data_IF_276428290533
#
_entry.id   IF_276428290533
#
_cell.length_a   1.000
_cell.length_b   1.000
_cell.length_c   1.000
_cell.angle_alpha   90.00
_cell.angle_beta   90.00
_cell.angle_gamma   90.00
#
_symmetry.space_group_name_H-M   'P 1'
#
loop_
_entity.id
_entity.type
_entity.pdbx_description
1 polymer ?
#
# COMPACT_ATOMS: atom_id res chain seq x y z
N UNK A 1 2.61 -18.81 4.04
CA UNK A 1 1.63 -17.79 4.33
C UNK A 1 1.85 -16.67 2.87
N UNK A 2 0.85 -16.67 1.87
CA UNK A 2 1.39 -15.56 0.40
C UNK A 2 1.02 -13.73 1.79
N UNK A 3 1.94 -13.01 1.15
CA UNK A 3 2.28 -11.61 1.72
C UNK A 3 2.49 -10.80 0.27
N UNK A 4 1.65 -9.69 0.68
CA UNK A 4 1.67 -8.31 -0.41
C UNK A 4 2.74 -7.30 0.09
N UNK A 5 3.73 -7.28 -0.87
CA UNK A 5 4.61 -5.79 -0.57
C UNK A 5 4.55 -4.71 -1.45
N UNK A 6 3.86 -3.33 -0.79
CA UNK A 6 3.83 -2.44 -1.16
C UNK A 6 5.15 -1.60 -1.09
N UNK A 7 6.10 -1.55 -2.19
CA UNK A 7 7.20 -0.85 -2.12
C UNK A 7 7.02 0.06 -2.43
N UNK A 8 6.98 1.48 -1.92
CA UNK A 8 6.85 2.88 -2.33
C UNK A 8 8.36 3.70 -2.61
N UNK A 9 8.85 3.82 -3.86
CA UNK A 9 9.98 4.94 -3.41
C UNK A 9 11.01 3.69 -3.84
N UNK A 10 12.06 4.59 -4.25
CA UNK A 10 13.62 4.00 -4.43
C UNK A 10 13.79 3.41 -3.54
N UNK A 11 14.02 3.94 -2.04
CA UNK A 11 14.67 2.99 -0.66
C UNK A 11 13.79 1.64 -0.37
N UNK A 12 12.59 1.80 -1.18
CA UNK A 12 11.99 0.30 -0.54
C UNK A 12 11.86 -0.70 -1.38
N UNK A 13 11.94 -0.15 -2.78
CA UNK A 13 11.86 -0.91 -4.11
C UNK A 13 13.66 -1.85 -4.22
N UNK A 14 14.49 -1.09 -3.29
CA UNK A 14 16.20 -2.01 -3.20
C UNK A 14 15.60 -3.13 -2.05
N UNK A 15 14.61 -2.92 -1.27
CA UNK A 15 14.17 -4.12 -0.39
C UNK A 15 13.76 -5.32 -1.31
N UNK A 16 13.40 -5.30 -2.77
CA UNK A 16 13.05 -6.54 -3.22
C UNK A 16 13.83 -7.92 -3.43
N UNK A 17 14.84 -7.74 -3.36
CA UNK A 17 16.12 -8.41 -3.08
C UNK A 17 15.87 -9.41 -1.92
N UNK A 18 15.41 -8.69 -0.40
CA UNK A 18 15.04 -9.64 0.56
C UNK A 18 13.62 -10.42 0.38
N UNK A 19 12.88 -9.96 -0.95
CA UNK A 19 11.67 -10.93 -0.97
C UNK A 19 11.86 -12.07 -1.77
N UNK A 20 12.50 -12.82 -1.10
CA UNK A 20 12.81 -14.44 -1.98
C UNK A 20 11.69 -14.96 -2.34
N UNK A 21 10.65 -15.26 -1.74
CA UNK A 21 9.45 -16.63 -1.80
C UNK A 21 8.78 -15.75 -3.09
N UNK A 22 8.15 -16.71 -4.02
CA UNK A 22 7.72 -16.45 -5.14
C UNK A 22 6.43 -16.58 -5.02
N UNK A 23 5.70 -16.79 -3.49
CA UNK A 23 4.15 -16.94 -3.52
C UNK A 23 3.71 -15.36 -2.87
N UNK A 24 4.77 -14.61 -2.84
CA UNK A 24 4.76 -12.94 -2.28
C UNK A 24 4.45 -12.30 -3.48
N UNK A 25 3.17 -11.34 -3.41
CA UNK A 25 3.14 -10.05 -4.54
C UNK A 25 4.15 -9.12 -3.96
N UNK A 26 5.06 -8.79 -4.86
CA UNK A 26 5.23 -7.28 -4.81
C UNK A 26 5.19 -6.08 -5.84
N UNK A 27 4.62 -4.95 -4.94
CA UNK A 27 3.85 -3.89 -6.02
C UNK A 27 4.75 -2.60 -6.01
N UNK A 28 5.33 -2.52 -6.86
CA UNK A 28 6.64 -1.42 -6.90
C UNK A 28 5.92 0.18 -7.34
N UNK A 29 5.90 1.17 -6.82
CA UNK A 29 5.63 2.57 -7.52
C UNK A 29 6.34 3.55 -6.75
N UNK A 30 6.32 5.05 -7.80
CA UNK A 30 6.85 6.19 -7.00
C UNK A 30 6.38 6.64 -5.55
N UNK A 31 7.20 7.11 -4.84
CA UNK A 31 6.33 7.26 -3.52
C UNK A 31 5.44 8.19 -2.87
N UNK A 32 4.40 8.07 -2.26
CA UNK A 32 3.00 9.56 -1.81
C UNK A 32 3.61 10.83 -1.46
N UNK A 33 5.02 10.95 -1.65
CA UNK A 33 5.29 12.47 -1.02
C UNK A 33 5.11 13.08 -2.51
N UNK A 34 4.36 14.66 -2.25
CA UNK A 34 3.85 15.39 -3.42
C UNK A 34 5.09 15.37 -4.46
N UNK A 35 5.86 15.37 -4.03
CA UNK A 35 7.44 15.42 -5.21
C UNK A 35 6.66 14.12 -6.38
N UNK A 36 6.87 13.20 -5.54
CA UNK A 36 6.91 11.95 -6.89
C UNK A 36 5.49 11.46 -6.94
N UNK A 37 4.11 11.84 -5.97
CA UNK A 37 3.18 11.01 -6.42
C UNK A 37 2.73 10.89 -7.62
N UNK A 38 2.47 12.32 -8.33
CA UNK A 38 2.23 12.32 -10.08
C UNK A 38 3.34 11.14 -11.10
N UNK A 39 4.23 11.07 -10.29
CA UNK A 39 5.28 10.46 -11.22
C UNK A 39 5.29 8.41 -11.16
N UNK A 40 3.80 8.71 -10.77
CA UNK A 40 3.58 7.29 -10.82
C UNK A 40 3.04 6.52 -9.33
N UNK A 41 2.43 6.88 -8.25
CA UNK A 41 2.05 6.52 -7.37
C UNK A 41 0.28 6.61 -7.71
N UNK A 42 0.02 8.07 -8.38
CA UNK A 42 -1.46 8.37 -8.20
C UNK A 42 -1.45 7.11 -9.92
N UNK A 43 -3.01 6.47 -9.77
CA UNK A 43 -2.50 5.47 -11.00
C UNK A 43 -2.30 3.95 -10.63
N UNK A 44 -1.42 3.70 -9.49
CA UNK A 44 -0.88 2.50 -9.48
C UNK A 44 -2.06 1.10 -9.47
N UNK A 45 -3.26 1.59 -8.51
CA UNK A 45 -3.53 0.59 -8.34
C UNK A 45 -3.61 -0.07 -6.78
N UNK A 46 -2.28 -0.07 -6.93
CA UNK A 46 -1.90 -1.03 -5.18
C UNK A 46 -2.71 -1.75 -4.62
N UNK A 47 -3.23 -0.81 -3.99
CA UNK A 47 -4.48 -1.21 -3.40
C UNK A 47 -5.87 -1.70 -3.90
N UNK A 48 -6.02 -2.25 -5.13
CA UNK A 48 -7.03 -2.72 -5.57
C UNK A 48 -6.18 -4.45 -6.41
N UNK A 49 -5.00 -4.30 -6.17
CA UNK A 49 -4.19 -5.22 -6.83
C UNK A 49 -3.81 -6.12 -5.46
N UNK A 50 -3.86 -5.29 -4.27
CA UNK A 50 -3.53 -6.72 -3.18
C UNK A 50 -4.24 -7.35 -2.66
N UNK A 51 -5.63 -6.52 -2.82
CA UNK A 51 -6.45 -7.45 -2.35
C UNK A 51 -7.66 -7.89 -3.19
N UNK A 52 -6.84 -8.18 -5.23
CA UNK A 52 -7.57 -9.27 -6.12
C UNK A 52 -6.59 -10.72 -5.52
N UNK A 53 -4.99 -9.81 -5.18
CA UNK A 53 -4.09 -10.96 -4.80
C UNK A 53 -4.97 -12.06 -3.23
N UNK A 54 -4.78 -10.85 -2.29
CA UNK A 54 -5.33 -11.51 -1.03
C UNK A 54 -6.62 -12.58 -1.36
N UNK A 55 -7.42 -12.39 -2.33
CA UNK A 55 -8.83 -12.40 -2.89
C UNK A 55 -8.43 -14.05 -3.69
N UNK A 56 -7.54 -13.90 -4.43
CA UNK A 56 -7.17 -15.17 -5.63
C UNK A 56 -6.10 -16.00 -4.08
N UNK A 57 -5.92 -15.65 -3.45
CA UNK A 57 -5.32 -16.57 -2.61
C UNK A 57 -6.15 -17.11 -1.15
N UNK A 58 -7.61 -16.82 -1.21
CA UNK A 58 -8.32 -17.49 -0.18
C UNK A 58 -8.14 -16.56 0.62
N UNK A 59 -7.53 -15.12 0.77
CA UNK A 59 -7.20 -14.80 2.38
C UNK A 59 -8.35 -13.07 2.47
N UNK A 60 -8.70 -12.96 3.50
CA UNK A 60 -9.13 -12.05 3.33
C UNK A 60 -9.00 -10.79 2.63
N UNK A 61 -9.90 -9.57 2.21
CA UNK A 61 -9.70 -9.00 1.72
C UNK A 61 -9.16 -7.36 2.66
N UNK A 62 -8.65 -6.46 2.36
CA UNK A 62 -8.27 -5.55 3.05
C UNK A 62 -9.51 -4.26 2.82
N UNK A 63 -10.02 -3.77 4.26
CA UNK A 63 -10.60 -2.60 3.74
C UNK A 63 -10.16 -1.61 4.40
N UNK A 64 -9.62 -0.87 3.19
CA UNK A 64 -8.58 0.61 3.23
C UNK A 64 -9.44 1.74 3.70
N UNK A 65 -10.60 1.59 3.87
CA UNK A 65 -11.83 2.53 4.31
C UNK A 65 -11.14 2.84 6.07
N UNK A 66 -10.32 4.27 6.47
CA UNK A 66 -10.03 4.87 7.75
C UNK A 66 -11.04 5.57 7.99
N UNK A 67 -11.25 4.91 9.71
CA UNK A 67 -12.43 5.92 10.01
C UNK A 67 -12.22 7.43 10.43
N UNK A 68 -13.07 8.26 10.56
CA UNK A 68 -12.99 9.28 10.86
C UNK A 68 -12.75 9.95 12.37
N UNK A 69 -12.03 9.86 12.49
CA UNK A 69 -11.33 9.99 14.31
C UNK A 69 -11.84 11.40 14.03
N UNK A 70 -13.01 12.10 14.71
CA UNK A 70 -13.52 13.38 15.12
C UNK A 70 -12.78 13.67 16.18
N UNK A 71 -11.90 14.60 16.06
CA UNK A 71 -11.22 15.26 16.95
C UNK A 71 -11.51 16.04 17.76
N UNK A 72 -12.42 16.53 19.17
CA UNK A 72 -13.20 17.07 19.08
C UNK A 72 -12.73 18.42 19.57
N UNK A 73 -13.60 19.80 18.59
CA UNK A 73 -13.07 20.99 18.75
C UNK A 73 -13.40 21.18 20.32
N UNK A 74 -12.07 20.88 21.45
CA UNK A 74 -12.44 22.22 22.42
C UNK A 74 -11.72 23.59 21.68
N UNK A 75 -13.42 24.30 21.74
CA UNK A 75 -13.42 25.58 21.66
C UNK A 75 -13.13 26.38 23.05
N UNK A 76 -11.99 26.54 23.02
CA UNK A 76 -12.03 27.22 24.52
C UNK A 76 -12.01 28.54 23.72
N UNK A 77 -12.81 29.44 25.03
CA UNK A 77 -13.08 30.93 24.64
C UNK A 77 -11.89 31.84 24.62
#
# INVERSE_FOLDING_TARGET
QPIVFLLWGKQAELKKELITNPNHLVLISAHPSPFSARRGFFGSNHFKLANEFLKENNLEEINWKIEDKHYGQQTLF
#
